data_IF_331176426592
#
_entry.id   IF_331176426592
#
_cell.length_a   1.000
_cell.length_b   1.000
_cell.length_c   1.000
_cell.angle_alpha   90.00
_cell.angle_beta   90.00
_cell.angle_gamma   90.00
#
_symmetry.space_group_name_H-M   'P 1'
#
loop_
_entity.id
_entity.type
_entity.pdbx_description
1 polymer ?
#
# COMPACT_ATOMS: atom_id res chain seq x y z
N UNK A 1 17.13 -3.32 18.38
CA UNK A 1 16.23 -3.80 17.40
C UNK A 1 15.42 -4.80 17.81
N UNK A 2 14.52 -5.02 17.89
CA UNK A 2 13.39 -5.79 18.39
C UNK A 2 13.74 -7.20 17.66
N UNK A 3 13.63 -8.21 18.83
CA UNK A 3 13.99 -9.67 18.41
C UNK A 3 12.40 -10.57 17.66
N UNK A 4 12.67 -10.35 16.57
CA UNK A 4 12.07 -11.12 15.49
C UNK A 4 11.90 -12.29 15.95
N UNK A 5 10.50 -13.00 16.46
CA UNK A 5 10.51 -14.24 16.78
C UNK A 5 9.77 -14.78 15.58
N UNK A 6 10.44 -16.12 15.60
CA UNK A 6 10.05 -17.29 14.30
C UNK A 6 7.97 -17.02 13.93
N UNK A 7 8.29 -17.12 12.63
CA UNK A 7 7.24 -17.20 11.75
C UNK A 7 5.95 -17.97 12.68
N UNK A 8 6.26 -18.88 13.09
CA UNK A 8 5.52 -20.21 13.66
C UNK A 8 5.08 -19.65 15.40
N UNK A 9 5.99 -19.15 15.36
CA UNK A 9 5.56 -18.62 16.73
C UNK A 9 4.94 -17.47 17.02
N UNK A 10 4.98 -16.54 16.18
CA UNK A 10 4.21 -15.11 16.01
C UNK A 10 2.81 -15.60 15.55
N UNK A 11 2.32 -16.70 14.36
CA UNK A 11 0.83 -17.10 13.96
C UNK A 11 0.64 -17.67 15.53
N UNK A 12 1.37 -18.98 16.23
CA UNK A 12 0.34 -19.08 17.51
C UNK A 12 0.07 -18.24 18.16
N UNK A 13 0.89 -17.12 18.45
CA UNK A 13 0.83 -15.65 19.69
C UNK A 13 -0.55 -14.78 19.04
N UNK A 14 -0.43 -14.73 17.66
CA UNK A 14 -1.65 -14.03 17.07
C UNK A 14 -2.99 -14.96 17.42
N UNK A 15 -3.13 -16.30 17.17
CA UNK A 15 -4.11 -17.22 16.78
C UNK A 15 -4.94 -17.22 18.85
N UNK A 16 -3.54 -17.92 19.81
CA UNK A 16 -4.23 -17.37 21.17
C UNK A 16 -3.99 -15.92 21.61
N UNK A 17 -4.44 -14.91 21.16
CA UNK A 17 -4.72 -13.87 21.37
C UNK A 17 -5.40 -12.76 20.76
N UNK A 18 -6.75 -13.40 19.92
CA UNK A 18 -7.72 -12.69 19.09
C UNK A 18 -7.95 -11.02 19.50
N UNK A 19 -8.01 -11.08 20.84
CA UNK A 19 -8.14 -9.08 21.52
C UNK A 19 -6.81 -8.73 21.29
N UNK A 20 -5.77 -9.01 21.13
CA UNK A 20 -4.52 -7.93 20.44
C UNK A 20 -4.67 -7.90 19.19
N UNK A 21 -5.29 -8.87 18.16
CA UNK A 21 -5.60 -8.73 16.73
C UNK A 21 -6.97 -7.71 16.67
N UNK A 22 -7.52 -7.97 17.47
CA UNK A 22 -8.77 -6.63 17.39
C UNK A 22 -8.41 -5.63 17.86
N UNK A 23 -7.55 -5.49 18.56
CA UNK A 23 -7.06 -3.77 19.16
C UNK A 23 -6.19 -3.16 18.01
N UNK A 24 -5.24 -3.78 17.47
CA UNK A 24 -4.57 -3.04 16.73
C UNK A 24 -5.06 -3.26 15.29
N UNK A 25 -6.60 -3.91 15.01
CA UNK A 25 -7.51 -3.41 13.43
C UNK A 25 -7.98 -2.75 14.07
N UNK A 26 -8.38 -1.94 15.37
CA UNK A 26 -9.52 -0.92 15.98
C UNK A 26 -8.43 0.55 15.48
N UNK A 27 -6.65 0.38 16.25
CA UNK A 27 -6.38 1.14 16.20
C UNK A 27 -5.76 1.82 14.90
N UNK A 28 -5.71 0.88 13.78
CA UNK A 28 -5.02 0.90 12.11
C UNK A 28 -6.25 1.54 11.79
N UNK A 29 -7.82 0.86 11.68
CA UNK A 29 -8.78 1.50 11.11
C UNK A 29 -8.99 3.36 11.41
N UNK A 30 -8.90 3.70 12.84
CA UNK A 30 -8.82 4.76 13.68
C UNK A 30 -7.48 5.66 12.96
N UNK A 31 -6.22 5.42 12.78
CA UNK A 31 -5.64 5.81 12.54
C UNK A 31 -5.30 6.35 10.45
N UNK A 32 -5.97 5.61 10.17
CA UNK A 32 -6.40 5.43 8.56
C UNK A 32 -7.77 6.36 8.43
N UNK A 33 -8.89 6.40 9.01
CA UNK A 33 -9.86 7.30 8.91
C UNK A 33 -9.31 8.99 8.94
N UNK A 34 -8.67 8.93 10.01
CA UNK A 34 -8.07 10.20 10.84
C UNK A 34 -6.72 10.96 9.41
N UNK A 35 -5.74 9.76 9.77
CA UNK A 35 -4.77 10.55 8.62
C UNK A 35 -4.78 10.02 7.00
N UNK A 36 -4.97 8.80 6.75
CA UNK A 36 -5.43 8.66 4.92
C UNK A 36 -6.76 9.44 4.61
N UNK A 37 -8.04 9.32 5.08
CA UNK A 37 -8.78 9.95 5.17
C UNK A 37 -9.28 11.66 5.86
N UNK A 38 -8.51 12.34 5.96
CA UNK A 38 -8.66 13.40 6.70
C UNK A 38 -9.51 13.79 7.41
N UNK A 39 -10.23 12.72 7.93
CA UNK A 39 -11.45 12.85 9.09
C UNK A 39 -10.77 13.32 10.16
N UNK A 40 -11.42 15.05 10.61
CA UNK A 40 -11.35 15.73 11.62
C UNK A 40 -9.42 16.24 11.88
N UNK A 41 -9.25 16.25 10.53
CA UNK A 41 -7.62 16.35 10.76
C UNK A 41 -8.12 17.85 10.24
N UNK A 42 -6.50 18.47 10.32
CA UNK A 42 -6.20 19.62 8.94
C UNK A 42 -5.48 19.52 8.09
N UNK A 43 -5.79 18.98 7.51
CA UNK A 43 -5.65 18.62 5.70
C UNK A 43 -6.60 17.73 5.21
N UNK A 44 -7.02 17.76 3.90
CA UNK A 44 -7.52 16.99 2.94
C UNK A 44 -7.16 15.41 3.11
N UNK A 45 -8.00 14.62 2.93
CA UNK A 45 -7.57 13.26 2.39
C UNK A 45 -7.55 12.54 1.04
N UNK A 46 -6.69 11.70 1.06
CA UNK A 46 -6.19 11.04 0.01
C UNK A 46 -6.92 11.32 -1.41
N UNK A 47 -8.08 11.06 -1.43
CA UNK A 47 -9.69 11.13 -2.20
C UNK A 47 -10.14 12.55 -2.35
N UNK A 48 -9.49 13.28 -1.73
CA UNK A 48 -10.32 15.33 -1.41
C UNK A 48 -10.71 15.40 0.19
N UNK A 49 -11.28 16.30 0.34
CA UNK A 49 -12.06 16.58 1.49
C UNK A 49 -13.35 15.72 1.96
N UNK A 50 -12.97 14.76 2.49
CA UNK A 50 -14.22 13.80 3.33
C UNK A 50 -15.18 14.53 3.95
N UNK A 51 -16.22 14.47 3.46
CA UNK A 51 -17.22 15.23 4.16
C UNK A 51 -18.48 14.14 4.93
N UNK A 52 -18.89 13.25 5.22
CA UNK A 52 -18.96 11.69 6.09
C UNK A 52 -18.25 10.76 5.60
N UNK A 53 -18.58 9.78 6.76
CA UNK A 53 -18.15 8.26 6.52
C UNK A 53 -19.29 7.58 7.12
N UNK A 54 -18.89 6.01 6.88
CA UNK A 54 -19.58 5.49 7.70
C UNK A 54 -19.39 3.65 7.54
N UNK A 55 -18.65 3.57 8.58
CA UNK A 55 -18.16 1.97 8.76
C UNK A 55 -18.58 0.87 9.28
N UNK A 56 -18.38 0.31 8.83
CA UNK A 56 -19.15 -1.27 9.74
C UNK A 56 -17.96 -2.43 9.74
N UNK A 57 -17.78 -3.05 10.87
CA UNK A 57 -16.86 -4.01 10.86
C UNK A 57 -17.34 -5.59 10.75
N UNK A 58 -16.63 -6.19 9.47
CA UNK A 58 -17.63 -7.65 9.85
C UNK A 58 -16.47 -8.63 9.78
N UNK A 59 -16.87 -9.78 10.53
CA UNK A 59 -16.10 -11.28 10.44
C UNK A 59 -16.01 -11.96 9.31
N UNK A 60 -15.14 -11.56 8.69
CA UNK A 60 -14.64 -12.42 7.41
C UNK A 60 -14.37 -14.08 7.36
N UNK A 61 -14.29 -14.96 6.71
CA UNK A 61 -14.33 -16.85 7.24
C UNK A 61 -12.56 -16.74 7.59
N UNK A 62 -12.57 -17.08 8.55
CA UNK A 62 -10.99 -17.68 8.89
C UNK A 62 -11.12 -16.36 10.57
N UNK A 63 -11.79 -15.81 11.15
CA UNK A 63 -12.16 -14.97 12.24
C UNK A 63 -11.99 -13.78 11.87
N UNK A 64 -10.81 -13.13 10.37
CA UNK A 64 -10.58 -11.70 10.66
C UNK A 64 -11.27 -11.06 10.57
N UNK A 65 -11.09 -9.69 11.12
CA UNK A 65 -12.11 -9.02 11.26
C UNK A 65 -11.92 -8.01 9.81
N UNK A 66 -12.84 -6.94 8.68
CA UNK A 66 -12.60 -6.47 7.82
C UNK A 66 -13.35 -5.75 7.84
N UNK A 67 -13.19 -3.98 7.35
CA UNK A 67 -13.84 -2.56 7.45
C UNK A 67 -14.78 -2.86 6.08
N UNK A 68 -16.25 -2.39 5.92
CA UNK A 68 -16.73 -2.31 4.71
C UNK A 68 -16.94 -0.60 5.42
N UNK A 69 -16.73 0.01 4.39
CA UNK A 69 -16.59 2.13 4.55
C UNK A 69 -17.49 2.56 3.15
N UNK A 70 -18.40 3.04 3.51
CA UNK A 70 -18.78 4.18 2.73
C UNK A 70 -18.29 5.34 3.14
N UNK A 71 -17.86 6.01 1.97
CA UNK A 71 -17.05 7.44 2.25
C UNK A 71 -17.42 8.52 1.06
N UNK A 72 -17.88 9.86 1.90
CA UNK A 72 -18.69 10.71 0.90
C UNK A 72 -17.68 12.27 1.13
N UNK A 73 -17.23 12.24 -0.49
CA UNK A 73 -15.93 13.03 -0.75
C UNK A 73 -17.09 14.45 -1.26
N UNK A 74 -16.15 15.64 -0.78
CA UNK A 74 -17.17 16.71 -0.78
C UNK A 74 -16.72 17.45 -2.67
N UNK A 75 -17.74 17.72 -3.34
CA UNK A 75 -17.94 18.62 -4.23
C UNK A 75 -18.11 16.86 -5.64
N UNK A 76 -18.19 15.83 -4.71
CA UNK A 76 -18.57 14.36 -5.69
C UNK A 76 -19.18 14.58 -6.72
N UNK A 77 -18.83 14.29 -8.43
CA UNK A 77 -19.82 13.50 -9.17
C UNK A 77 -21.26 13.26 -8.85
N UNK A 78 -21.99 13.44 -9.53
CA UNK A 78 -23.06 12.00 -9.25
C UNK A 78 -22.79 10.82 -10.29
N UNK A 79 -23.21 9.85 -10.14
CA UNK A 79 -22.83 8.77 -10.81
C UNK A 79 -23.27 8.99 -12.26
N UNK A 80 -24.46 9.61 -12.89
CA UNK A 80 -24.79 9.85 -13.91
C UNK A 80 -23.68 10.73 -14.79
N UNK A 81 -23.32 11.73 -14.13
CA UNK A 81 -22.10 13.23 -14.57
C UNK A 81 -20.84 12.18 -14.70
N UNK A 82 -20.56 11.03 -13.85
CA UNK A 82 -18.93 10.34 -13.90
C UNK A 82 -19.22 9.73 -15.55
N UNK A 83 -20.83 8.96 -15.50
CA UNK A 83 -21.10 8.16 -16.83
C UNK A 83 -20.86 8.89 -17.81
N UNK A 84 -21.46 10.24 -17.98
CA UNK A 84 -21.32 11.21 -19.49
C UNK A 84 -19.99 11.62 -19.35
N UNK A 85 -19.43 12.11 -18.72
CA UNK A 85 -17.88 12.40 -18.98
C UNK A 85 -17.46 11.65 -19.21
N UNK A 86 -17.49 10.19 -18.79
CA UNK A 86 -16.21 9.15 -19.30
C UNK A 86 -16.83 8.58 -20.27
N UNK A 87 -18.16 8.84 -20.96
CA UNK A 87 -18.64 8.72 -22.62
C UNK A 87 -18.11 9.57 -23.75
N UNK A 88 -17.80 10.90 -23.33
CA UNK A 88 -17.23 11.39 -23.81
C UNK A 88 -16.21 11.19 -24.25
N UNK A 89 -15.82 11.18 -25.47
CA UNK A 89 -14.29 11.13 -26.16
C UNK A 89 -12.86 12.54 -25.89
N UNK A 90 -13.73 13.49 -25.64
CA UNK A 90 -13.31 14.34 -25.83
C UNK A 90 -12.97 15.29 -24.55
N UNK A 91 -13.85 14.47 -23.31
CA UNK A 91 -13.64 15.18 -21.78
C UNK A 91 -12.39 15.01 -21.40
N UNK A 92 -11.65 15.69 -21.04
CA UNK A 92 -10.25 15.77 -20.23
C UNK A 92 -10.99 15.04 -19.00
N UNK A 93 -11.74 14.86 -18.16
CA UNK A 93 -12.24 13.81 -17.07
C UNK A 93 -11.83 12.55 -17.51
N UNK A 94 -12.33 12.30 -18.62
CA UNK A 94 -11.96 11.03 -19.06
C UNK A 94 -10.50 10.48 -18.69
N UNK A 95 -9.74 11.67 -19.89
CA UNK A 95 -8.31 11.27 -19.89
C UNK A 95 -7.81 11.37 -18.74
N UNK A 96 -8.28 11.76 -17.83
CA UNK A 96 -7.56 12.55 -16.78
C UNK A 96 -8.01 11.07 -15.58
N UNK A 97 -9.43 10.96 -15.72
CA UNK A 97 -10.01 9.19 -14.93
C UNK A 97 -8.83 8.26 -15.49
N UNK A 98 -8.56 7.98 -16.46
CA UNK A 98 -7.88 6.99 -16.73
C UNK A 98 -6.32 7.21 -16.44
N UNK A 99 -5.41 7.94 -16.96
CA UNK A 99 -4.52 8.55 -15.97
C UNK A 99 -4.21 7.97 -15.01
N UNK A 100 -5.08 8.69 -14.13
CA UNK A 100 -5.27 8.24 -12.55
C UNK A 100 -5.04 6.78 -11.90
N UNK A 101 -5.95 5.90 -12.79
CA UNK A 101 -6.67 4.53 -12.17
C UNK A 101 -5.08 3.83 -12.63
N UNK A 102 -4.72 4.08 -14.22
CA UNK A 102 -2.77 3.27 -14.44
C UNK A 102 -2.29 3.94 -13.47
N UNK A 103 -2.06 4.70 -13.10
CA UNK A 103 -0.92 5.31 -11.87
C UNK A 103 -1.10 4.52 -10.75
N UNK A 104 -2.57 4.18 -10.21
CA UNK A 104 -2.36 3.80 -9.11
C UNK A 104 -2.69 2.26 -9.04
N UNK A 105 -3.31 1.38 -10.15
CA UNK A 105 -3.46 0.39 -10.30
C UNK A 105 -2.38 -0.51 -11.02
N UNK A 106 -1.22 -0.95 -10.47
CA UNK A 106 0.30 -1.58 -11.27
C UNK A 106 0.11 -2.40 -10.84
N UNK A 107 0.42 -4.10 -11.53
CA UNK A 107 0.71 -5.00 -10.91
C UNK A 107 1.67 -5.70 -11.35
N UNK A 108 2.84 -4.83 -11.75
CA UNK A 108 4.15 -4.56 -11.85
C UNK A 108 5.30 -4.31 -10.77
N UNK A 109 6.39 -4.61 -11.08
CA UNK A 109 7.23 -4.00 -10.48
C UNK A 109 7.50 -2.38 -10.34
N UNK A 110 8.13 -1.94 -9.64
CA UNK A 110 8.70 -0.15 -10.50
C UNK A 110 9.88 -0.19 -11.21
N UNK A 111 9.62 0.47 -12.33
CA UNK A 111 11.09 0.77 -13.41
C UNK A 111 11.87 -0.88 -13.37
N UNK A 112 11.14 -1.93 -13.09
CA UNK A 112 12.06 -3.39 -12.89
C UNK A 112 11.21 -4.44 -13.86
N UNK A 113 12.16 -5.78 -14.17
CA UNK A 113 11.55 -6.64 -14.53
C UNK A 113 11.43 -7.57 -13.17
N UNK A 114 10.95 -8.69 -12.73
CA UNK A 114 10.54 -9.71 -12.67
C UNK A 114 11.62 -10.22 -11.69
N UNK A 115 12.65 -10.85 -12.99
CA UNK A 115 14.20 -11.69 -13.05
C UNK A 115 14.99 -10.34 -12.56
N UNK A 116 15.11 -9.01 -12.56
CA UNK A 116 15.91 -7.91 -12.02
C UNK A 116 15.95 -7.88 -10.65
N UNK A 117 14.21 -7.47 -10.37
CA UNK A 117 14.59 -7.79 -8.69
C UNK A 117 14.50 -8.61 -8.03
N UNK A 118 14.62 -9.91 -8.43
CA UNK A 118 15.05 -11.44 -7.87
C UNK A 118 16.39 -11.46 -7.66
N UNK A 119 16.88 -10.85 -8.65
CA UNK A 119 18.47 -11.18 -8.44
C UNK A 119 18.55 -9.78 -7.92
N UNK A 120 18.40 -9.01 -7.15
CA UNK A 120 18.56 -8.00 -6.76
C UNK A 120 18.47 -8.14 -5.52
N UNK A 121 17.10 -8.57 -4.85
CA UNK A 121 16.95 -9.26 -3.61
C UNK A 121 17.77 -10.18 -3.17
N UNK A 122 18.03 -11.44 -3.81
CA UNK A 122 19.01 -12.36 -3.69
C UNK A 122 20.00 -11.66 -3.24
N UNK A 123 20.77 -10.95 -3.62
CA UNK A 123 22.30 -10.16 -3.55
C UNK A 123 21.63 -9.27 -2.29
N UNK A 124 21.31 -8.62 -2.11
CA UNK A 124 20.91 -8.09 -1.10
C UNK A 124 20.47 -8.49 0.14
N UNK A 125 20.14 -9.53 0.31
CA UNK A 125 19.59 -10.66 1.18
C UNK A 125 20.92 -11.67 1.84
N UNK A 126 22.02 -11.03 0.94
CA UNK A 126 23.38 -12.46 1.51
C UNK A 126 24.37 -11.55 2.42
N UNK A 127 23.65 -9.99 2.07
CA UNK A 127 24.67 -8.72 2.85
C UNK A 127 23.55 -9.17 4.53
N UNK A 128 24.80 -9.11 5.82
CA UNK A 128 24.32 -9.80 7.17
C UNK A 128 23.61 -8.23 7.47
N UNK A 129 23.82 -7.28 6.46
CA UNK A 129 23.10 -5.61 7.44
C UNK A 129 21.70 -5.69 6.59
N UNK A 130 21.16 -6.63 5.50
CA UNK A 130 19.74 -6.84 5.53
C UNK A 130 19.50 -6.77 6.02
N UNK A 131 17.87 -5.81 6.07
CA UNK A 131 16.69 -6.16 7.27
C UNK A 131 15.41 -6.32 5.73
N UNK A 132 14.72 -7.35 6.78
CA UNK A 132 13.71 -7.69 5.23
C UNK A 132 12.45 -6.82 5.72
N UNK A 133 12.47 -6.11 4.40
CA UNK A 133 11.21 -5.22 4.72
C UNK A 133 9.73 -5.16 5.08
N UNK A 134 9.36 -7.03 4.92
CA UNK A 134 8.32 -7.02 5.68
C UNK A 134 8.34 -7.43 7.48
N UNK A 135 9.58 -5.98 7.83
CA UNK A 135 9.56 -6.80 9.18
C UNK A 135 10.19 -5.67 9.69
N UNK A 136 10.04 -4.48 8.73
CA UNK A 136 10.25 -3.02 9.09
C UNK A 136 9.44 -2.05 8.85
N UNK A 137 9.31 -0.31 9.46
CA UNK A 137 9.15 0.28 8.95
C UNK A 137 9.48 1.11 8.05
N UNK A 138 8.97 1.64 6.86
CA UNK A 138 9.49 2.51 6.01
C UNK A 138 10.19 3.61 6.84
N UNK A 139 11.16 4.07 6.43
CA UNK A 139 11.34 5.53 6.55
C UNK A 139 11.04 6.21 6.18
N UNK A 140 10.21 7.89 6.84
CA UNK A 140 9.33 9.11 6.08
C UNK A 140 10.67 9.47 4.93
N UNK A 141 9.53 10.30 4.18
CA UNK A 141 10.28 10.86 3.04
C UNK A 141 10.64 12.16 3.90
N UNK A 142 11.67 13.20 3.15
CA UNK A 142 12.35 14.00 3.79
C UNK A 142 11.12 14.80 3.28
N UNK A 143 10.85 16.19 4.24
CA UNK A 143 10.56 17.30 3.94
C UNK A 143 10.51 18.05 2.57
N UNK A 144 9.52 18.30 2.52
CA UNK A 144 9.52 19.14 0.89
C UNK A 144 9.90 20.13 0.63
N UNK A 145 11.10 20.99 -0.53
CA UNK A 145 11.31 22.22 -0.60
C UNK A 145 10.43 22.88 -1.13
N UNK A 146 10.63 24.19 -0.79
CA UNK A 146 9.36 25.26 -1.47
C UNK A 146 10.25 26.26 -2.67
N UNK A 147 11.32 24.87 -3.19
CA UNK A 147 12.16 25.33 -4.91
C UNK A 147 11.85 23.77 -5.67
N UNK A 148 12.19 24.06 -6.73
CA UNK A 148 12.31 23.39 -7.87
C UNK A 148 13.50 22.79 -7.64
N UNK A 149 13.93 21.49 -7.66
CA UNK A 149 14.39 19.99 -7.93
C UNK A 149 15.94 21.27 -7.71
N UNK A 150 17.19 20.92 -7.45
CA UNK A 150 18.73 21.71 -7.64
C UNK A 150 19.40 20.46 -7.02
N UNK A 151 20.52 20.54 -7.36
CA UNK A 151 21.72 19.53 -7.12
C UNK A 151 22.88 20.32 -6.34
N UNK A 152 22.42 22.10 -5.69
CA UNK A 152 22.90 22.21 -5.11
C UNK A 152 21.72 22.26 -3.58
N UNK A 153 20.87 21.54 -3.30
CA UNK A 153 20.09 21.89 -2.17
C UNK A 153 19.94 20.09 -1.53
N UNK A 154 20.72 20.35 -0.58
CA UNK A 154 20.88 18.87 0.07
C UNK A 154 19.35 17.87 0.43
N UNK A 155 18.45 18.82 0.87
CA UNK A 155 17.25 18.43 0.76
C UNK A 155 16.86 17.36 -0.13
N UNK A 156 16.96 18.03 -1.43
CA UNK A 156 16.51 17.87 -2.63
C UNK A 156 17.62 16.64 -3.79
N UNK A 157 18.82 16.51 -2.78
CA UNK A 157 19.22 15.08 -2.70
C UNK A 157 19.00 14.35 -2.29
N UNK A 158 18.52 14.30 -0.71
CA UNK A 158 18.40 13.44 0.02
C UNK A 158 17.14 13.19 -0.40
N UNK A 159 16.23 13.92 -0.65
CA UNK A 159 14.67 13.16 -1.10
C UNK A 159 14.70 12.15 -2.32
N UNK A 160 15.72 12.67 -3.89
CA UNK A 160 16.35 11.89 -4.84
C UNK A 160 16.52 10.50 -3.96
N UNK A 161 17.78 10.35 -3.25
CA UNK A 161 17.96 9.23 -2.90
C UNK A 161 16.75 8.61 -1.61
N UNK A 162 16.02 8.97 -1.30
CA UNK A 162 14.77 8.45 -0.71
C UNK A 162 13.52 7.69 -1.68
N UNK A 163 13.66 8.31 -2.79
CA UNK A 163 13.11 7.51 -3.76
C UNK A 163 13.46 6.68 -4.57
N UNK A 164 14.40 6.57 -4.37
CA UNK A 164 15.42 5.48 -5.48
C UNK A 164 15.27 4.25 -4.24
N UNK A 165 15.98 4.70 -2.80
CA UNK A 165 15.25 3.55 -1.67
C UNK A 165 13.96 2.93 -1.47
N UNK A 166 13.07 4.13 -1.39
CA UNK A 166 11.70 3.66 -1.46
C UNK A 166 10.93 2.54 -2.66
N UNK A 167 11.36 3.06 -3.93
CA UNK A 167 11.15 2.12 -4.97
C UNK A 167 12.03 0.42 -5.02
N UNK A 168 13.19 0.28 -4.41
CA UNK A 168 13.52 -0.80 -4.15
C UNK A 168 13.42 -1.39 -3.02
N UNK A 169 12.90 -1.06 -1.90
CA UNK A 169 11.96 -1.62 -0.74
C UNK A 169 10.68 -2.01 -1.30
N UNK A 170 9.99 -1.06 -1.99
CA UNK A 170 8.21 -1.81 -2.66
C UNK A 170 8.80 -2.96 -3.31
N UNK A 171 9.73 -2.88 -4.20
CA UNK A 171 9.62 -3.76 -5.10
C UNK A 171 9.98 -5.31 -4.37
N UNK A 172 11.01 -5.26 -3.60
CA UNK A 172 11.07 -6.51 -2.47
C UNK A 172 9.92 -7.04 -1.54
N UNK A 173 9.45 -5.71 -1.14
CA UNK A 173 8.05 -6.19 -0.26
C UNK A 173 7.09 -6.55 -1.57
N UNK A 174 6.87 -6.30 -2.36
CA UNK A 174 6.00 -6.77 -3.65
C UNK A 174 6.36 -8.09 -3.92
N UNK A 175 7.65 -8.52 -4.32
CA UNK A 175 8.28 -10.04 -4.28
C UNK A 175 7.99 -11.25 -3.10
N UNK A 176 8.14 -10.52 -1.68
CA UNK A 176 7.97 -11.39 -0.64
C UNK A 176 6.40 -11.55 -0.75
N UNK A 177 5.84 -10.46 -0.72
CA UNK A 177 4.41 -10.71 -0.75
C UNK A 177 3.28 -11.03 -1.29
N UNK A 178 3.42 -10.17 -2.70
CA UNK A 178 2.55 -10.30 -3.47
C UNK A 178 2.94 -11.34 -4.75
N UNK A 179 3.90 -12.24 -4.90
CA UNK A 179 4.37 -13.33 -5.59
C UNK A 179 4.29 -15.12 -5.01
N UNK A 180 2.64 -15.18 -6.26
CA UNK A 180 2.70 -16.70 -5.63
C UNK A 180 3.92 -17.72 -6.47
N UNK A 181 4.31 -18.54 -5.03
CA UNK A 181 5.06 -20.26 -5.93
C UNK A 181 4.23 -21.18 -5.51
N UNK A 182 3.84 -21.49 -6.62
CA UNK A 182 3.14 -22.98 -6.47
C UNK A 182 3.65 -24.25 -5.34
N UNK A 183 2.47 -24.30 -4.53
CA UNK A 183 3.23 -25.56 -3.86
C UNK A 183 1.76 -26.48 -4.13
N UNK A 184 2.03 -27.03 -3.12
CA UNK A 184 0.45 -28.48 -3.25
C UNK A 184 -0.47 -27.89 -2.71
N UNK A 185 -0.37 -26.74 -2.11
CA UNK A 185 -2.37 -26.31 -1.42
C UNK A 185 -2.75 -25.60 -2.77
N UNK A 186 -1.76 -25.25 -3.85
CA UNK A 186 -2.85 -24.59 -4.97
C UNK A 186 -2.75 -25.07 -6.07
N UNK A 187 -1.97 -26.30 -6.52
CA UNK A 187 -2.30 -27.50 -6.96
C UNK A 187 -3.84 -28.12 -7.09
N UNK A 188 -4.64 -28.35 -8.14
CA UNK A 188 -5.26 -29.06 -8.46
C UNK A 188 -5.39 -30.21 -9.51
N UNK A 189 -5.28 -31.37 -9.72
CA UNK A 189 -5.00 -31.96 -10.43
C UNK A 189 -3.99 -31.73 -11.28
N UNK A 190 -2.47 -31.52 -10.44
CA UNK A 190 -1.18 -30.72 -11.05
C UNK A 190 -0.98 -29.26 -11.50
N UNK A 191 -2.31 -28.94 -11.92
CA UNK A 191 -2.38 -27.41 -12.55
C UNK A 191 -2.22 -26.70 -11.06
N UNK A 192 -1.51 -25.60 -10.92
CA UNK A 192 -1.70 -24.80 -9.91
C UNK A 192 -2.94 -23.52 -10.18
N UNK A 193 -3.64 -23.27 -10.08
CA UNK A 193 -5.30 -22.67 -10.12
C UNK A 193 -4.60 -20.62 -9.57
N UNK A 194 -3.38 -21.02 -8.93
CA UNK A 194 -3.72 -19.48 -8.06
C UNK A 194 -3.16 -18.37 -9.42
#
# INVERSE_FOLDING_TARGET
KPDIIPKDIRAKLIANNPVAGARFFDMMVKLFIEHVLGVDSNHDGLYGKTSAYYGTVEQQGRLTLHLHLLLWITNSLSPQDIRERMMDKNSNFRTKMIEYLESVHQGEFIDQTKDEVQNEVKYRASDPEYKDPTQTLPDPPPYPCDHKYTDHCDICVESQTWWKKFKGIVNDLLLKSNIHTCGDHCKVKGICKA
#
